data_IF_001240977815
#
_entry.id   IF_001240977815
#
_cell.length_a   1.000
_cell.length_b   1.000
_cell.length_c   1.000
_cell.angle_alpha   90.00
_cell.angle_beta   90.00
_cell.angle_gamma   90.00
#
_symmetry.space_group_name_H-M   'P 1'
#
loop_
_entity.id
_entity.type
_entity.pdbx_description
1 polymer ?
#
# COMPACT_ATOMS: atom_id res chain seq x y z
N UNK A 1 -7.11 -2.94 7.81
CA UNK A 1 -6.68 -2.12 6.61
C UNK A 1 -6.20 -2.93 5.99
N UNK A 2 -6.52 -2.92 4.10
CA UNK A 2 -6.16 -3.41 3.27
C UNK A 2 -5.04 -2.16 2.99
N UNK A 3 -4.01 -2.59 2.32
CA UNK A 3 -2.69 -1.58 1.87
C UNK A 3 -1.69 -2.47 0.69
N UNK A 4 -1.29 -1.35 -0.59
CA UNK A 4 -0.51 -2.31 -0.93
C UNK A 4 0.22 -0.82 -1.65
N UNK A 5 2.17 -1.44 -1.92
CA UNK A 5 3.03 -0.38 -2.31
C UNK A 5 2.49 -0.11 -3.78
N UNK A 6 2.75 1.23 -4.21
CA UNK A 6 2.76 1.40 -5.57
C UNK A 6 3.52 0.66 -6.48
N UNK A 7 5.08 0.13 -6.02
CA UNK A 7 5.79 -0.57 -6.68
C UNK A 7 4.95 -2.10 -6.65
N UNK A 8 4.48 -2.70 -5.69
CA UNK A 8 3.68 -4.23 -5.77
C UNK A 8 2.99 -4.36 -6.65
N UNK A 9 1.97 -2.79 -6.70
CA UNK A 9 1.05 -2.55 -7.76
C UNK A 9 1.08 -2.95 -8.94
N UNK A 10 2.34 -2.60 -9.43
CA UNK A 10 2.94 -2.19 -10.83
C UNK A 10 3.15 -3.91 -11.71
N UNK A 11 3.77 -4.44 -10.05
CA UNK A 11 4.25 -5.58 -10.34
C UNK A 11 3.18 -6.64 -10.52
N UNK A 12 1.85 -6.09 -10.13
CA UNK A 12 0.84 -7.64 -10.33
C UNK A 12 0.23 -7.12 -11.06
N UNK A 13 0.37 -5.89 -11.91
CA UNK A 13 -0.06 -5.53 -13.57
C UNK A 13 1.08 -6.41 -14.44
N UNK A 14 2.02 -6.25 -14.40
CA UNK A 14 3.11 -6.39 -15.19
C UNK A 14 2.81 -8.43 -14.91
N UNK A 15 2.73 -9.10 -14.11
CA UNK A 15 2.76 -10.35 -13.85
C UNK A 15 0.98 -11.02 -14.64
N UNK A 16 0.03 -9.94 -14.35
CA UNK A 16 -1.27 -9.79 -14.61
C UNK A 16 -1.08 -10.46 -16.72
N UNK A 17 -0.06 -9.33 -17.22
CA UNK A 17 -0.13 -9.27 -18.91
C UNK A 17 1.14 -10.52 -18.92
N UNK A 18 2.04 -11.26 -18.18
CA UNK A 18 2.52 -11.86 -18.40
C UNK A 18 2.07 -13.88 -17.98
N UNK A 19 1.10 -13.70 -17.27
CA UNK A 19 0.91 -15.08 -16.64
C UNK A 19 -0.28 -15.37 -17.69
N UNK A 20 -0.62 -16.27 -18.92
CA UNK A 20 -1.62 -16.69 -19.29
C UNK A 20 -2.70 -17.28 -18.58
N UNK A 21 -2.15 -17.84 -17.58
CA UNK A 21 -3.34 -18.15 -16.66
C UNK A 21 -4.34 -17.21 -15.99
N UNK A 22 -3.95 -15.71 -16.27
CA UNK A 22 -4.02 -14.81 -15.18
C UNK A 22 -5.49 -14.17 -15.83
N UNK A 23 -6.67 -14.85 -15.29
CA UNK A 23 -8.18 -14.47 -15.62
C UNK A 23 -9.20 -14.46 -14.45
N UNK A 24 -9.88 -13.03 -14.93
CA UNK A 24 -11.24 -12.69 -13.98
C UNK A 24 -10.21 -11.98 -13.08
N UNK A 25 -11.37 -11.64 -11.34
CA UNK A 25 -11.12 -10.49 -10.73
C UNK A 25 -10.22 -10.77 -9.81
N UNK A 26 -8.74 -9.76 -9.55
CA UNK A 26 -7.81 -10.09 -8.48
C UNK A 26 -8.20 -8.82 -7.84
N UNK A 27 -7.71 -9.10 -6.24
CA UNK A 27 -7.69 -7.98 -4.86
C UNK A 27 -6.24 -7.69 -5.32
N UNK A 28 -5.56 -6.71 -5.69
CA UNK A 28 -4.63 -5.78 -5.97
C UNK A 28 -4.32 -5.41 -4.65
N UNK A 29 -4.09 -6.17 -3.26
CA UNK A 29 -3.81 -5.78 -2.31
C UNK A 29 -2.43 -6.88 -1.36
N UNK A 30 -1.45 -5.70 -0.35
CA UNK A 30 -0.97 -6.76 0.21
C UNK A 30 -1.07 -7.98 0.62
N UNK A 31 -0.66 -9.36 1.17
CA UNK A 31 -1.03 -10.49 2.14
C UNK A 31 -1.06 -10.00 3.46
N UNK A 32 -0.76 -9.28 3.94
CA UNK A 32 -0.34 -9.11 5.11
C UNK A 32 -1.07 -7.65 5.85
N UNK A 33 -2.71 -7.72 5.69
CA UNK A 33 -3.12 -6.58 6.06
C UNK A 33 -3.12 -5.96 7.77
N UNK A 34 -3.63 -4.83 7.97
CA UNK A 34 -2.46 -4.24 9.24
C UNK A 34 -4.06 -3.63 10.17
N UNK A 35 -3.74 -3.55 10.93
CA UNK A 35 -4.84 -2.19 11.60
C UNK A 35 -4.46 -1.01 11.46
N UNK A 36 -5.39 -0.16 11.73
CA UNK A 36 -4.89 1.36 11.28
C UNK A 36 -3.66 1.53 12.80
N UNK A 37 -4.06 0.86 13.49
CA UNK A 37 -3.05 0.73 15.14
C UNK A 37 -1.29 1.07 14.43
N UNK A 38 -1.48 -0.56 14.17
CA UNK A 38 -0.30 -1.03 13.19
C UNK A 38 0.17 -0.10 12.06
N UNK A 39 -0.71 0.16 11.54
CA UNK A 39 -0.31 1.11 10.01
C UNK A 39 0.52 2.69 10.99
N UNK A 40 -0.41 3.30 11.64
CA UNK A 40 -0.01 4.53 12.48
C UNK A 40 1.50 4.39 12.90
N UNK A 41 1.71 3.39 13.71
CA UNK A 41 2.86 2.60 14.58
C UNK A 41 3.91 2.95 13.99
N UNK A 42 3.66 2.17 12.38
CA UNK A 42 4.65 1.77 11.47
C UNK A 42 4.81 3.08 10.33
N UNK A 43 3.90 3.69 10.36
CA UNK A 43 4.13 5.25 9.58
C UNK A 43 4.91 6.36 10.40
N UNK A 44 5.00 6.16 11.79
CA UNK A 44 5.71 7.03 12.74
C UNK A 44 6.67 6.75 12.84
N UNK A 45 7.26 5.23 13.14
CA UNK A 45 8.45 4.61 12.83
C UNK A 45 9.62 5.29 11.42
N UNK A 46 8.79 5.29 10.45
CA UNK A 46 9.17 5.49 8.75
C UNK A 46 9.73 6.74 9.53
N UNK A 47 9.10 8.08 9.71
CA UNK A 47 9.23 9.21 9.73
C UNK A 47 9.81 9.65 10.89
N UNK A 48 10.59 9.24 12.39
CA UNK A 48 10.82 9.55 12.77
C UNK A 48 9.89 10.40 14.06
N UNK A 49 8.52 10.14 14.01
CA UNK A 49 7.67 10.68 14.81
C UNK A 49 6.89 9.93 15.86
N UNK A 50 6.94 10.34 16.76
CA UNK A 50 6.01 9.80 18.20
C UNK A 50 4.53 9.60 17.68
N UNK A 51 4.18 8.53 17.90
CA UNK A 51 2.58 7.72 17.95
C UNK A 51 2.00 7.09 18.87
N UNK A 52 2.21 8.31 19.87
CA UNK A 52 1.59 7.76 21.78
C UNK A 52 0.49 7.78 21.43
N UNK A 53 -0.26 8.72 21.11
CA UNK A 53 -2.06 9.05 21.11
C UNK A 53 -2.76 8.87 19.06
N UNK A 54 -3.72 7.35 19.52
CA UNK A 54 -4.11 7.59 18.18
C UNK A 54 -5.16 8.67 17.88
N UNK A 55 -4.64 8.86 16.55
CA UNK A 55 -5.31 10.43 15.92
C UNK A 55 -6.62 10.13 16.25
N UNK A 56 -7.53 11.08 16.77
CA UNK A 56 -9.12 11.52 16.30
C UNK A 56 -9.79 11.32 15.58
N UNK A 57 -10.93 10.70 15.15
CA UNK A 57 -11.66 10.35 14.10
C UNK A 57 -11.89 11.96 13.28
N UNK A 58 -12.58 12.58 14.76
CA UNK A 58 -12.78 14.17 14.01
C UNK A 58 -11.45 15.05 13.50
N UNK A 59 -10.08 14.65 13.90
CA UNK A 59 -9.19 15.91 13.18
C UNK A 59 -8.75 14.97 11.34
N UNK A 60 -8.85 13.68 11.04
CA UNK A 60 -8.75 12.67 10.11
C UNK A 60 -9.94 13.39 9.20
N UNK A 61 -11.44 13.88 9.57
CA UNK A 61 -12.10 14.60 9.11
C UNK A 61 -12.32 15.56 8.88
N UNK A 62 -11.48 16.75 9.61
CA UNK A 62 -11.23 18.07 9.10
C UNK A 62 -10.03 18.36 7.92
N UNK A 63 -8.93 17.10 8.03
CA UNK A 63 -7.85 17.17 7.41
C UNK A 63 -8.14 16.91 6.17
N UNK A 64 -8.93 15.77 5.94
CA UNK A 64 -9.23 14.98 4.80
C UNK A 64 -10.36 14.93 4.17
N UNK A 65 -11.70 15.99 5.07
CA UNK A 65 -12.94 15.83 4.62
C UNK A 65 -13.57 14.05 4.58
N UNK A 66 -14.42 14.20 3.50
CA UNK A 66 -15.36 13.38 3.32
C UNK A 66 -14.35 12.18 2.96
N UNK A 67 -12.99 12.19 1.88
CA UNK A 67 -12.12 11.13 1.98
C UNK A 67 -11.17 10.07 3.44
N UNK A 68 -11.84 11.35 4.25
CA UNK A 68 -11.85 10.22 6.26
C UNK A 68 -12.40 8.93 6.07
N UNK A 69 -13.49 8.92 5.71
CA UNK A 69 -14.52 7.39 5.53
C UNK A 69 -13.53 6.51 4.79
N UNK A 70 -12.64 6.95 3.94
CA UNK A 70 -12.18 5.25 2.96
C UNK A 70 -11.02 5.01 4.29
N UNK A 71 -10.63 5.87 4.63
CA UNK A 71 -9.40 5.36 5.73
C UNK A 71 -10.01 5.17 6.82
N UNK A 72 -11.13 4.89 7.47
CA UNK A 72 -12.10 4.60 8.44
C UNK A 72 -12.15 3.26 8.23
N UNK A 73 -13.26 3.23 6.85
CA UNK A 73 -13.95 1.92 6.62
C UNK A 73 -13.16 1.34 5.93
N UNK A 74 -12.17 0.98 6.10
CA UNK A 74 -10.93 0.00 4.94
C UNK A 74 -11.50 -1.42 5.83
N UNK A 75 -11.94 -2.33 4.55
CA UNK A 75 -12.07 -3.45 4.67
C UNK A 75 -11.27 -4.58 4.71
N UNK A 76 -10.98 -5.42 5.18
CA UNK A 76 -9.37 -6.23 5.39
C UNK A 76 -10.01 -6.83 3.67
N UNK A 77 -9.23 -6.99 3.27
CA UNK A 77 -9.32 -7.93 1.67
C UNK A 77 -8.32 -8.61 1.61
N UNK A 78 -8.36 -9.83 1.14
CA UNK A 78 -6.97 -10.45 0.97
C UNK A 78 -6.61 -10.86 -0.51
N UNK A 79 -5.36 -10.86 -1.17
CA UNK A 79 -4.98 -11.03 -2.42
C UNK A 79 -5.23 -12.68 -2.68
N UNK A 80 -6.05 -13.14 -2.34
CA UNK A 80 -6.54 -14.89 -2.25
C UNK A 80 -5.90 -16.04 -3.75
N UNK A 81 -6.27 -14.99 -4.70
CA UNK A 81 -5.88 -15.23 -6.78
C UNK A 81 -4.35 -15.69 -6.22
N UNK A 82 -3.83 -14.05 -5.92
CA UNK A 82 -2.32 -14.29 -6.30
C UNK A 82 -1.65 -15.35 -5.55
N UNK A 83 -2.29 -15.36 -3.92
CA UNK A 83 -1.41 -16.55 -3.10
C UNK A 83 -1.94 -17.83 -3.95
N UNK A 84 -3.26 -17.89 -4.59
CA UNK A 84 -2.92 -19.60 -4.94
C UNK A 84 -2.08 -19.73 -6.19
N UNK A 85 -1.67 -18.91 -6.87
CA UNK A 85 -1.08 -18.54 -7.97
C UNK A 85 0.09 -18.33 -7.83
N UNK A 86 0.70 -18.44 -6.49
CA UNK A 86 2.34 -19.04 -6.34
C UNK A 86 3.14 -16.73 -6.44
N UNK A 87 2.15 -16.20 -6.58
CA UNK A 87 2.46 -14.52 -6.68
C UNK A 87 3.79 -14.10 -5.42
N UNK A 88 5.14 -14.01 -5.89
CA UNK A 88 5.76 -13.36 -5.08
C UNK A 88 5.56 -12.10 -4.79
N UNK A 89 5.06 -11.33 -3.61
CA UNK A 89 5.36 -10.06 -2.76
C UNK A 89 6.49 -9.49 -2.59
N UNK A 90 7.00 -8.31 -3.22
CA UNK A 90 8.15 -8.05 -3.22
C UNK A 90 8.47 -7.10 -1.32
N UNK A 91 7.04 -6.47 -1.29
CA UNK A 91 7.16 -6.02 0.26
C UNK A 91 6.47 -6.71 1.36
N UNK A 92 7.50 -7.56 2.26
CA UNK A 92 6.44 -8.35 2.80
C UNK A 92 6.01 -8.28 4.05
N UNK A 93 6.50 -6.73 4.67
CA UNK A 93 5.25 -6.19 5.64
C UNK A 93 5.47 -4.57 5.80
N UNK A 94 4.50 -4.15 6.05
CA UNK A 94 4.30 -2.50 5.77
C UNK A 94 5.58 -2.01 6.74
N UNK A 95 6.26 -2.09 7.35
CA UNK A 95 7.70 -1.68 8.10
C UNK A 95 8.34 -1.62 6.83
N UNK A 96 8.58 -2.53 5.48
CA UNK A 96 9.45 -2.71 4.08
C UNK A 96 8.77 -1.52 3.77
N UNK A 97 7.68 -1.21 2.85
CA UNK A 97 7.15 -0.70 2.23
C UNK A 97 7.18 0.97 2.61
N UNK A 98 6.98 0.93 3.96
CA UNK A 98 7.34 2.75 4.42
C UNK A 98 8.81 2.77 4.68
N UNK A 99 9.91 2.02 4.73
CA UNK A 99 11.19 2.06 4.78
C UNK A 99 11.62 2.35 3.62
N UNK A 100 11.12 1.88 1.80
CA UNK A 100 11.27 2.15 0.59
C UNK A 100 11.05 3.25 0.47
N UNK A 101 9.46 3.96 0.89
CA UNK A 101 9.56 5.29 0.78
C UNK A 101 9.86 6.21 0.71
N UNK A 102 10.52 6.13 2.31
CA UNK A 102 11.01 7.16 2.86
C UNK A 102 12.65 6.94 2.93
N UNK A 103 13.16 5.86 1.84
CA UNK A 103 14.36 6.07 1.86
C UNK A 103 15.15 6.81 1.04
N UNK A 104 16.21 8.16 1.02
CA UNK A 104 16.63 8.54 0.55
C UNK A 104 16.84 8.72 -1.10
N UNK A 105 16.33 7.51 -1.95
CA UNK A 105 16.42 7.01 -2.90
C UNK A 105 15.26 7.00 -4.00
N UNK A 106 14.03 7.52 -3.63
CA UNK A 106 12.97 7.69 -4.74
C UNK A 106 13.12 8.86 -5.44
N UNK A 107 14.41 8.60 -5.96
CA UNK A 107 14.69 9.76 -7.42
C UNK A 107 13.38 9.20 -8.33
N UNK A 108 12.16 9.41 -8.10
CA UNK A 108 10.82 9.77 -8.72
C UNK A 108 11.38 9.88 -10.46
N UNK A 109 11.14 8.82 -11.14
CA UNK A 109 10.81 9.42 -12.55
C UNK A 109 11.45 10.98 -13.08
N UNK A 110 12.59 11.15 -13.75
CA UNK A 110 13.32 12.27 -14.03
C UNK A 110 12.23 12.33 -15.82
N UNK A 111 11.75 12.98 -16.17
CA UNK A 111 10.94 13.09 -17.44
C UNK A 111 11.63 13.50 -18.46
N UNK A 112 12.38 12.53 -18.36
CA UNK A 112 13.40 12.53 -20.03
C UNK A 112 12.51 11.77 -21.24
N UNK A 113 12.27 12.50 -22.01
CA UNK A 113 11.86 12.66 -23.37
C UNK A 113 10.94 11.44 -23.89
N UNK A 114 9.27 11.69 -23.18
CA UNK A 114 8.15 11.42 -24.87
C UNK A 114 7.79 12.39 -24.84
N UNK A 115 8.38 12.94 -26.51
CA UNK A 115 7.04 14.26 -27.27
C UNK A 115 6.09 13.49 -28.00
N UNK A 116 4.99 13.23 -27.89
CA UNK A 116 4.16 12.70 -28.55
C UNK A 116 4.07 13.77 -29.99
#
# INVERSE_FOLDING_TARGET
MSWIHREELVNMFVWAMETESAEGIYNAVSDKPVTNYDFTKALGRAISRPTIFPVPGFVLKTIFGEMSSILLDSQKVLPSRFLKEGYEFKFKDIDQAFADIFSENHKGFSSSGVKI
#
